data_IF_111132186774
#
_entry.id   IF_111132186774
#
_cell.length_a   1.000
_cell.length_b   1.000
_cell.length_c   1.000
_cell.angle_alpha   90.00
_cell.angle_beta   90.00
_cell.angle_gamma   90.00
#
_symmetry.space_group_name_H-M   'P 1'
#
loop_
_entity.id
_entity.type
_entity.pdbx_description
1 polymer ?
#
# COMPACT_ATOMS: atom_id res chain seq x y z
N UNK A 1 -11.23 4.35 -5.28
CA UNK A 1 -12.14 3.37 -5.67
C UNK A 1 -12.70 3.16 -7.94
N UNK A 2 -12.13 1.97 -8.40
CA UNK A 2 -11.79 2.10 -9.47
C UNK A 2 -13.43 2.06 -10.07
N UNK A 3 -14.43 2.11 -9.14
CA UNK A 3 -15.61 1.52 -9.44
C UNK A 3 -16.67 2.03 -8.14
N UNK A 4 -17.01 3.27 -7.68
CA UNK A 4 -17.90 4.12 -7.28
C UNK A 4 -18.75 2.84 -7.02
N UNK A 5 -19.27 2.61 -5.92
CA UNK A 5 -20.93 2.17 -5.19
C UNK A 5 -20.93 0.27 -5.54
N UNK A 6 -19.79 -0.57 -6.03
CA UNK A 6 -19.82 -1.58 -6.25
C UNK A 6 -18.57 -2.33 -4.12
N UNK A 7 -19.55 -2.95 -4.06
CA UNK A 7 -18.86 -3.48 -2.55
C UNK A 7 -17.90 -4.89 -2.48
N UNK A 8 -16.50 -3.71 -2.89
CA UNK A 8 -15.41 -4.72 -2.88
C UNK A 8 -15.53 -6.26 -2.58
N UNK A 9 -16.50 -6.31 -1.10
CA UNK A 9 -16.15 -8.10 -0.23
C UNK A 9 -17.09 -8.62 -0.96
N UNK A 10 -18.37 -8.01 -1.13
CA UNK A 10 -19.61 -8.51 -1.49
C UNK A 10 -20.03 -7.94 -2.86
N UNK A 11 -19.35 -8.18 -3.99
CA UNK A 11 -19.60 -8.07 -5.47
C UNK A 11 -20.86 -8.35 -5.61
N UNK A 12 -22.19 -7.47 -6.27
CA UNK A 12 -23.40 -8.11 -7.30
C UNK A 12 -22.75 -9.33 -8.01
N UNK A 13 -23.39 -10.42 -8.29
CA UNK A 13 -23.29 -11.33 -9.34
C UNK A 13 -23.51 -10.79 -10.82
N UNK A 14 -22.64 -10.58 -11.70
CA UNK A 14 -22.73 -9.79 -12.84
C UNK A 14 -22.27 -8.41 -12.91
N UNK A 15 -21.72 -8.24 -11.93
CA UNK A 15 -21.17 -6.98 -11.61
C UNK A 15 -19.52 -7.41 -12.75
N UNK A 16 -19.33 -5.50 -13.13
CA UNK A 16 -18.39 -5.69 -14.31
C UNK A 16 -17.08 -4.82 -13.10
N UNK A 17 -15.91 -5.27 -13.05
CA UNK A 17 -15.05 -4.86 -12.60
C UNK A 17 -13.57 -4.38 -13.45
N UNK A 18 -13.34 -2.88 -13.12
CA UNK A 18 -11.86 -2.67 -14.08
C UNK A 18 -10.68 -3.05 -13.56
N UNK A 19 -9.88 -3.48 -13.77
CA UNK A 19 -8.99 -4.25 -13.23
C UNK A 19 -7.51 -3.34 -14.23
N UNK A 20 -7.34 -2.58 -13.52
CA UNK A 20 -6.11 -2.24 -13.84
C UNK A 20 -4.89 -2.75 -14.25
N UNK A 21 -4.07 -3.02 -15.61
CA UNK A 21 -3.04 -4.03 -15.91
C UNK A 21 -1.67 -3.66 -15.38
N UNK A 22 -2.11 -1.72 -15.42
CA UNK A 22 -0.67 -0.93 -14.97
C UNK A 22 -0.62 -0.19 -14.04
N UNK A 23 -0.08 0.28 -13.36
CA UNK A 23 0.21 0.89 -11.83
C UNK A 23 1.56 1.75 -11.97
N UNK A 24 1.64 2.66 -11.53
CA UNK A 24 2.77 3.96 -11.76
C UNK A 24 3.57 3.51 -10.12
N UNK A 25 4.94 3.46 -10.36
CA UNK A 25 6.30 3.03 -9.77
C UNK A 25 6.00 4.39 -8.31
N UNK A 26 5.80 4.43 -7.15
CA UNK A 26 6.06 5.31 -6.23
C UNK A 26 7.54 5.84 -6.53
N UNK A 27 7.79 7.20 -6.19
CA UNK A 27 8.82 8.41 -6.51
C UNK A 27 9.50 7.99 -4.76
N UNK A 28 10.27 7.06 -5.12
CA UNK A 28 11.56 6.44 -4.16
C UNK A 28 12.32 5.65 -4.65
N UNK A 29 13.76 5.60 -3.65
CA UNK A 29 14.64 4.60 -4.57
C UNK A 29 14.13 2.87 -5.05
N UNK A 30 14.08 2.59 -6.58
CA UNK A 30 13.88 1.22 -6.66
C UNK A 30 15.00 0.20 -6.05
N UNK A 31 14.95 0.34 -4.94
CA UNK A 31 15.94 -0.96 -4.00
C UNK A 31 14.95 -1.78 -2.93
N UNK A 32 15.33 -3.19 -3.20
CA UNK A 32 14.72 -3.41 -1.59
C UNK A 32 13.16 -3.54 -1.80
N UNK A 33 13.08 -3.03 -0.23
CA UNK A 33 11.07 -3.09 -0.15
C UNK A 33 10.65 -1.61 -0.15
N UNK A 34 10.11 -0.84 -0.73
CA UNK A 34 9.51 0.61 -1.25
C UNK A 34 7.53 -0.13 -0.84
N UNK A 35 7.30 0.41 0.70
CA UNK A 35 6.11 -0.06 1.15
C UNK A 35 5.02 1.28 0.94
N UNK A 36 4.17 1.63 0.26
CA UNK A 36 3.09 2.89 0.37
C UNK A 36 2.08 2.40 0.48
N UNK A 37 1.79 2.77 1.96
CA UNK A 37 0.74 2.82 2.78
C UNK A 37 -0.55 3.21 2.15
N UNK A 38 -0.61 4.94 1.24
CA UNK A 38 -1.72 5.57 0.94
C UNK A 38 -2.38 4.26 -0.32
N UNK A 39 -1.38 3.52 -1.28
CA UNK A 39 -2.27 2.16 -1.82
C UNK A 39 -2.32 0.83 -1.27
N UNK A 40 -1.31 0.80 -0.20
CA UNK A 40 -1.91 -0.35 0.34
C UNK A 40 -1.27 -1.45 -0.22
N UNK A 41 0.13 -0.80 -1.04
CA UNK A 41 1.25 -1.60 -1.71
C UNK A 41 2.13 -1.76 -1.49
N UNK A 42 3.27 -3.22 -1.61
CA UNK A 42 3.81 -3.32 -1.41
C UNK A 42 5.55 -3.38 -2.36
N UNK A 43 6.33 -2.77 -2.88
CA UNK A 43 7.03 -3.18 -4.16
C UNK A 43 8.08 -3.73 -3.44
N UNK A 44 8.61 -4.78 -4.36
CA UNK A 44 10.28 -5.64 -4.07
C UNK A 44 10.77 -5.45 -5.10
N UNK A 45 12.44 -4.68 -4.93
CA UNK A 45 13.09 -4.77 -6.43
C UNK A 45 14.05 -5.93 -5.79
N UNK A 46 14.14 -6.74 -7.05
CA UNK A 46 14.86 -7.72 -6.77
C UNK A 46 16.49 -7.00 -6.89
N UNK A 47 17.73 -7.24 -6.10
CA UNK A 47 19.32 -6.44 -6.95
C UNK A 47 19.57 -7.16 -7.72
N UNK A 48 20.13 -6.40 -8.69
CA UNK A 48 20.55 -6.31 -10.19
C UNK A 48 19.64 -6.77 -11.00
N UNK A 49 18.49 -6.69 -10.92
CA UNK A 49 17.21 -6.86 -11.94
C UNK A 49 16.42 -5.83 -11.80
N UNK A 50 16.37 -5.14 -13.39
CA UNK A 50 15.26 -4.24 -13.90
C UNK A 50 13.91 -4.72 -13.66
N UNK A 51 13.22 -5.51 -12.73
CA UNK A 51 11.87 -5.97 -12.20
C UNK A 51 11.34 -5.15 -11.17
N UNK A 52 10.34 -5.54 -10.86
CA UNK A 52 9.37 -5.26 -9.76
C UNK A 52 8.43 -6.16 -9.11
N UNK A 53 8.19 -6.77 -7.88
CA UNK A 53 7.19 -7.26 -8.12
C UNK A 53 6.46 -6.79 -6.83
N UNK A 54 4.58 -6.03 -7.16
CA UNK A 54 4.23 -6.11 -6.34
C UNK A 54 3.42 -6.93 -5.63
N UNK A 55 3.10 -6.47 -4.62
CA UNK A 55 1.74 -7.17 -3.35
C UNK A 55 1.33 -6.21 -2.90
N UNK A 56 -0.29 -6.56 -2.45
CA UNK A 56 -0.92 -5.70 -1.76
C UNK A 56 -0.98 -6.67 -0.49
N UNK A 57 -1.09 -5.19 0.27
CA UNK A 57 -0.51 -5.52 1.83
C UNK A 57 -1.75 -4.87 2.91
N UNK A 58 -2.47 -6.02 3.70
CA UNK A 58 -3.18 -4.84 5.13
C UNK A 58 -2.00 -4.06 6.20
N UNK A 59 -2.82 -3.60 6.38
CA UNK A 59 -1.59 -2.27 7.85
C UNK A 59 -2.36 -2.51 8.82
N UNK A 60 -1.66 -1.25 10.33
CA UNK A 60 -2.05 -1.06 10.93
C UNK A 60 -3.35 -0.28 10.87
N UNK A 61 -4.44 -0.81 11.75
CA UNK A 61 -5.61 -0.05 11.86
C UNK A 61 -5.44 1.50 12.56
N UNK A 62 -6.33 2.11 12.11
CA UNK A 62 -6.25 3.90 12.65
C UNK A 62 -6.64 4.01 14.19
N UNK A 63 -5.90 4.79 15.11
CA UNK A 63 -6.04 5.19 16.09
C UNK A 63 -5.21 4.62 17.24
N UNK A 64 -4.59 5.15 18.06
CA UNK A 64 -3.88 4.95 18.89
C UNK A 64 -2.40 4.40 18.43
N UNK A 65 -1.86 3.33 19.29
CA UNK A 65 -0.17 2.46 19.17
C UNK A 65 -0.65 1.61 17.82
N UNK A 66 -1.89 1.99 16.91
CA UNK A 66 -1.81 0.97 15.99
C UNK A 66 -1.31 1.43 14.59
N UNK A 67 -1.30 2.50 14.21
CA UNK A 67 -0.69 3.01 12.93
C UNK A 67 0.75 2.46 12.39
N UNK A 68 1.03 2.13 11.07
CA UNK A 68 1.93 1.28 10.62
C UNK A 68 2.75 2.97 10.35
N UNK A 69 3.71 3.09 11.02
CA UNK A 69 4.70 4.64 11.02
C UNK A 69 5.55 4.27 9.48
N UNK A 70 5.74 5.54 8.49
CA UNK A 70 6.45 5.84 7.80
C UNK A 70 7.82 5.73 8.79
N UNK A 71 8.90 5.28 7.53
CA UNK A 71 10.16 4.64 8.01
C UNK A 71 11.27 4.59 7.39
N UNK A 72 12.50 4.69 7.13
CA UNK A 72 13.44 4.16 6.39
C UNK A 72 14.13 3.45 7.72
N UNK A 73 14.75 2.02 7.29
CA UNK A 73 14.81 0.66 7.63
C UNK A 73 15.06 -0.18 7.20
N UNK A 74 15.76 -1.16 7.87
CA UNK A 74 16.20 -2.96 6.99
C UNK A 74 15.67 -3.58 7.49
N UNK A 75 15.72 -4.73 6.26
CA UNK A 75 15.03 -6.34 7.42
C UNK A 75 16.36 -6.44 8.26
N UNK A 76 15.90 -7.15 9.61
CA UNK A 76 16.73 -7.84 10.48
C UNK A 76 16.74 -9.24 10.56
N UNK A 77 15.49 -9.63 10.36
CA UNK A 77 15.64 -11.32 10.65
C UNK A 77 14.47 -12.00 9.81
N UNK A 78 14.48 -12.84 9.45
CA UNK A 78 13.25 -13.68 8.84
C UNK A 78 13.03 -15.11 9.24
N UNK A 79 11.79 -15.16 9.65
CA UNK A 79 11.29 -16.50 10.22
C UNK A 79 10.59 -17.44 9.92
N UNK A 80 10.56 -18.59 9.44
CA UNK A 80 9.62 -19.57 9.45
C UNK A 80 9.00 -19.92 10.56
N UNK A 81 7.48 -20.42 10.18
CA UNK A 81 6.53 -20.77 11.27
C UNK A 81 6.46 -19.94 12.66
N UNK A 82 6.25 -18.59 12.54
CA UNK A 82 6.76 -18.11 14.25
C UNK A 82 5.67 -18.57 14.23
N UNK A 83 5.48 -18.48 16.13
CA UNK A 83 4.88 -17.95 17.04
C UNK A 83 4.77 -16.95 17.05
N UNK A 84 3.14 -16.70 17.75
CA UNK A 84 2.96 -15.25 18.05
C UNK A 84 2.68 -15.02 19.34
N UNK A 85 3.02 -13.84 19.86
CA UNK A 85 2.69 -13.81 21.44
C UNK A 85 1.96 -12.42 21.78
N UNK A 86 0.94 -12.17 21.77
CA UNK A 86 0.14 -11.29 21.93
C UNK A 86 0.58 -10.33 22.72
N UNK A 87 0.37 -9.19 22.20
CA UNK A 87 0.94 -7.73 23.41
C UNK A 87 0.17 -7.53 24.40
N UNK A 88 0.00 -7.03 25.69
CA UNK A 88 -1.01 -6.77 26.49
C UNK A 88 -1.93 -6.21 26.23
N UNK A 89 -1.82 -4.63 25.13
CA UNK A 89 -3.01 -4.34 24.74
C UNK A 89 -3.56 -5.32 23.49
N UNK A 90 -3.54 -6.06 22.93
CA UNK A 90 -3.90 -7.06 22.20
C UNK A 90 -4.72 -7.74 23.16
N UNK A 91 -4.65 -8.40 24.11
CA UNK A 91 -5.27 -9.22 24.83
C UNK A 91 -6.13 -8.34 25.51
N UNK A 92 -5.75 -7.60 25.99
CA UNK A 92 -7.07 -6.67 26.66
C UNK A 92 -8.05 -6.52 25.99
N UNK A 93 -7.57 -6.08 24.74
CA UNK A 93 -9.09 -6.17 23.49
C UNK A 93 -9.88 -6.80 23.35
N UNK A 94 -9.29 -8.32 23.33
CA UNK A 94 -9.62 -9.75 22.94
C UNK A 94 -10.65 -10.04 24.26
N UNK A 95 -9.66 -10.32 25.57
CA UNK A 95 -10.80 -10.10 26.67
C UNK A 95 -11.68 -9.14 26.74
N UNK A 96 -12.04 -7.56 26.39
CA UNK A 96 -13.49 -7.01 26.12
C UNK A 96 -13.95 -7.44 25.41
N UNK A 97 -13.91 -8.13 23.51
CA UNK A 97 -14.98 -9.00 23.31
C UNK A 97 -15.27 -10.21 23.38
N UNK A 98 -14.80 -11.01 24.97
CA UNK A 98 -14.96 -12.47 25.55
C UNK A 98 -14.41 -13.29 25.18
N UNK A 99 -13.17 -13.23 24.31
CA UNK A 99 -11.80 -13.54 23.93
C UNK A 99 -10.42 -13.78 24.79
N UNK A 100 -10.75 -14.96 25.21
CA UNK A 100 -9.30 -15.07 26.30
C UNK A 100 -7.76 -16.11 25.13
N UNK A 101 -7.08 -14.68 25.51
CA UNK A 101 -5.91 -15.30 24.09
C UNK A 101 -4.63 -15.70 25.25
N UNK A 102 -4.13 -16.98 24.69
CA UNK A 102 -3.26 -17.46 25.12
C UNK A 102 -1.92 -16.61 25.01
N UNK A 103 -0.97 -17.29 26.24
CA UNK A 103 -0.38 -16.21 26.64
C UNK A 103 1.03 -16.26 25.02
N UNK A 104 1.10 -17.31 24.23
CA UNK A 104 1.40 -17.64 23.04
C UNK A 104 1.07 -18.35 22.40
N UNK A 105 0.53 -18.27 21.04
CA UNK A 105 -0.05 -18.65 19.92
C UNK A 105 0.80 -19.84 19.37
N UNK A 106 1.18 -20.99 19.16
CA UNK A 106 1.97 -21.65 18.48
C UNK A 106 1.94 -21.40 16.65
N UNK A 107 2.98 -22.18 16.03
CA UNK A 107 2.45 -21.93 14.74
C UNK A 107 2.03 -22.79 14.17
N UNK A 108 1.13 -22.57 13.04
CA UNK A 108 -0.09 -23.56 12.56
C UNK A 108 -1.39 -22.62 12.11
N UNK A 109 -2.51 -23.55 11.84
CA UNK A 109 -3.47 -22.62 10.92
C UNK A 109 -4.29 -21.51 11.71
N UNK A 110 -3.81 -21.53 13.50
CA UNK A 110 -4.92 -20.35 14.03
C UNK A 110 -3.61 -19.70 14.76
N UNK A 111 -2.91 -19.62 13.93
CA UNK A 111 -1.91 -18.51 14.05
C UNK A 111 -1.85 -17.02 12.94
N UNK A 112 -2.23 -16.02 13.35
CA UNK A 112 -2.65 -14.82 12.74
C UNK A 112 -1.17 -14.31 12.47
N UNK A 113 -0.39 -15.18 12.40
CA UNK A 113 1.15 -14.66 11.70
C UNK A 113 1.33 -15.34 10.21
N UNK A 114 0.36 -16.46 9.90
CA UNK A 114 0.75 -16.97 8.76
C UNK A 114 1.98 -17.92 8.95
N UNK A 115 2.15 -18.45 7.60
CA UNK A 115 3.99 -19.65 7.98
C UNK A 115 4.75 -18.30 7.74
N UNK A 116 5.53 -17.29 7.81
CA UNK A 116 6.53 -16.74 7.30
C UNK A 116 5.91 -14.89 8.32
N UNK A 117 7.31 -14.78 8.86
CA UNK A 117 7.46 -13.41 9.24
C UNK A 117 9.14 -13.11 8.67
N UNK A 118 9.32 -11.56 8.45
CA UNK A 118 10.12 -10.78 8.29
C UNK A 118 10.18 -9.74 9.23
N UNK A 119 11.31 -9.34 10.06
CA UNK A 119 11.32 -8.24 10.77
C UNK A 119 11.96 -7.21 10.38
N UNK A 120 11.32 -6.29 10.71
CA UNK A 120 12.25 -4.51 10.21
C UNK A 120 13.06 -4.26 11.65
N UNK A 121 14.16 -3.98 11.55
CA UNK A 121 15.11 -3.44 12.10
C UNK A 121 14.62 -2.18 13.44
N UNK A 122 13.97 -1.38 12.40
CA UNK A 122 13.77 -0.12 13.13
C UNK A 122 12.63 -0.25 14.08
N UNK A 123 12.71 0.53 15.61
CA UNK A 123 11.73 0.37 16.59
C UNK A 123 12.26 -0.80 17.39
N UNK A 124 13.08 -1.00 17.47
CA UNK A 124 13.73 -2.60 18.29
C UNK A 124 12.64 -3.47 17.66
N UNK A 125 12.85 -3.91 16.33
CA UNK A 125 12.17 -4.97 15.86
C UNK A 125 10.36 -5.38 15.98
N UNK A 126 9.82 -4.29 16.57
CA UNK A 126 8.27 -4.53 16.36
C UNK A 126 7.36 -4.61 15.33
N UNK A 127 8.18 -3.98 14.41
CA UNK A 127 7.36 -4.19 13.02
C UNK A 127 7.70 -5.24 12.31
N UNK A 128 6.91 -6.04 12.02
CA UNK A 128 7.05 -6.94 11.23
C UNK A 128 5.96 -7.07 9.67
N UNK A 129 6.66 -7.41 8.52
CA UNK A 129 5.71 -8.35 7.72
C UNK A 129 5.65 -9.57 7.64
N UNK A 130 4.55 -9.98 7.94
CA UNK A 130 3.96 -11.61 8.12
C UNK A 130 2.84 -12.24 7.12
N UNK A 131 2.41 -12.80 7.36
CA UNK A 131 1.10 -13.41 6.39
C UNK A 131 0.23 -14.14 7.55
N UNK A 132 -1.14 -13.79 6.77
CA UNK A 132 -2.17 -14.11 7.52
C UNK A 132 -3.03 -15.14 7.34
N UNK A 133 -3.80 -16.22 8.21
CA UNK A 133 -4.93 -17.13 8.61
C UNK A 133 -5.89 -16.40 8.10
N UNK A 134 -5.94 -15.12 7.66
CA UNK A 134 -7.39 -14.23 6.99
C UNK A 134 -7.23 -13.31 6.53
N UNK A 135 -7.36 -13.54 4.97
CA UNK A 135 -7.24 -13.34 3.50
C UNK A 135 -7.59 -11.71 3.51
N UNK A 136 -9.16 -11.76 4.03
CA UNK A 136 -10.14 -10.58 3.77
C UNK A 136 -9.49 -9.21 4.46
N UNK A 137 -8.32 -9.24 5.29
CA UNK A 137 -7.54 -8.06 5.62
C UNK A 137 -6.34 -7.56 4.96
N UNK A 138 -6.24 -8.27 3.98
CA UNK A 138 -5.61 -7.71 2.53
C UNK A 138 -5.95 -6.52 1.86
N UNK A 139 -5.57 -5.20 1.82
CA UNK A 139 -6.11 -4.14 1.28
C UNK A 139 -6.64 -3.46 2.65
N UNK A 140 -6.55 -3.53 3.86
CA UNK A 140 -7.37 -2.83 4.54
C UNK A 140 -6.68 -2.57 6.07
N UNK A 141 -6.83 -1.44 6.24
CA UNK A 141 -6.39 -1.46 7.85
C UNK A 141 -7.21 -1.98 9.44
N UNK A 142 -6.16 -3.39 9.35
CA UNK A 142 -6.82 -4.37 10.28
C UNK A 142 -5.64 -4.45 11.50
N UNK A 143 -4.43 -4.32 11.06
CA UNK A 143 -3.13 -4.99 12.34
C UNK A 143 -3.18 -4.22 13.00
N UNK A 144 -2.32 -4.37 14.01
CA UNK A 144 -1.74 -3.68 15.23
C UNK A 144 -0.45 -2.77 15.08
N UNK A 145 0.21 -2.60 13.86
CA UNK A 145 0.93 -1.54 13.41
C UNK A 145 2.03 -2.65 12.17
N UNK A 146 1.67 -3.80 12.81
CA UNK A 146 2.46 -4.96 11.48
C UNK A 146 2.07 -5.22 10.02
N UNK A 147 2.63 -5.21 9.17
CA UNK A 147 2.13 -5.30 7.71
C UNK A 147 1.82 -7.04 7.27
N UNK A 148 0.63 -7.11 6.30
CA UNK A 148 -0.11 -8.26 6.48
C UNK A 148 0.22 -8.47 5.05
N UNK A 149 0.76 -9.47 4.68
CA UNK A 149 0.35 -10.55 3.08
C UNK A 149 -0.33 -11.40 3.38
N UNK A 150 -0.41 -11.91 1.95
CA UNK A 150 -1.34 -13.27 1.87
C UNK A 150 -0.39 -14.44 2.23
N UNK A 151 -0.74 -15.16 2.52
CA UNK A 151 0.46 -16.09 3.45
C UNK A 151 1.55 -16.98 1.86
N UNK A 152 0.99 -16.92 0.52
CA UNK A 152 1.96 -17.49 -0.59
C UNK A 152 2.73 -15.83 -1.03
N UNK A 153 2.34 -14.90 -1.02
CA UNK A 153 3.02 -13.56 -0.68
C UNK A 153 3.77 -13.51 -0.72
N UNK A 154 4.30 -13.45 0.87
CA UNK A 154 4.73 -13.40 2.31
C UNK A 154 6.07 -14.55 2.11
N UNK A 155 5.56 -16.01 1.56
CA UNK A 155 6.46 -17.02 1.18
C UNK A 155 7.13 -16.93 -0.09
N UNK A 156 6.62 -16.05 -0.67
CA UNK A 156 7.58 -15.85 -2.44
C UNK A 156 8.50 -14.27 -1.83
N UNK A 157 8.13 -13.18 -1.37
CA UNK A 157 9.12 -13.05 -0.91
C UNK A 157 9.72 -13.06 0.67
N UNK A 158 10.00 -13.71 1.43
CA UNK A 158 10.65 -14.71 2.17
C UNK A 158 11.94 -15.66 1.62
N UNK A 159 11.64 -16.25 0.81
CA UNK A 159 12.65 -17.06 -0.39
C UNK A 159 13.72 -16.41 -1.32
N UNK A 160 13.00 -14.92 -1.37
CA UNK A 160 13.84 -13.91 -2.25
C UNK A 160 14.36 -12.56 -1.85
N UNK A 161 14.22 -12.60 -0.36
CA UNK A 161 15.04 -11.58 0.58
C UNK A 161 15.59 -12.07 1.36
N UNK A 162 17.24 -10.91 1.20
CA UNK A 162 17.84 -10.76 2.26
C UNK A 162 17.77 -10.24 3.91
N UNK A 163 18.52 -10.73 4.77
CA UNK A 163 18.75 -9.86 5.92
C UNK A 163 19.77 -8.31 5.49
N UNK A 164 19.85 -7.26 5.98
CA UNK A 164 20.47 -5.76 5.89
C UNK A 164 19.77 -4.92 4.46
N UNK A 165 18.33 -6.25 3.46
CA UNK A 165 17.56 -5.52 2.55
C UNK A 165 17.15 -4.32 3.13
N UNK A 166 17.03 -2.99 2.52
CA UNK A 166 16.67 -1.56 2.60
C UNK A 166 14.79 -1.80 2.75
N UNK A 167 14.29 -1.10 3.43
CA UNK A 167 13.08 -1.12 3.65
C UNK A 167 12.52 0.36 3.63
N UNK A 168 11.64 1.32 2.79
CA UNK A 168 11.33 2.40 3.32
C UNK A 168 10.28 2.13 2.90
N UNK A 169 8.75 2.66 4.32
CA UNK A 169 8.01 2.83 4.27
C UNK A 169 7.52 4.33 4.26
N UNK A 170 6.61 4.69 2.95
CA UNK A 170 5.93 6.21 2.63
C UNK A 170 4.65 6.01 2.50
N UNK A 171 4.16 6.83 2.54
CA UNK A 171 2.61 7.48 2.56
C UNK A 171 2.40 8.37 1.54
N UNK A 172 2.98 8.13 0.23
CA UNK A 172 2.28 9.07 -0.88
C UNK A 172 1.37 8.70 -1.39
N UNK A 173 0.23 9.69 -1.69
CA UNK A 173 -0.98 9.16 -2.15
C UNK A 173 -1.23 9.40 -3.61
N UNK A 174 -0.40 10.20 -4.33
CA UNK A 174 -0.04 10.94 -5.69
C UNK A 174 1.46 10.20 -6.38
N UNK A 175 0.94 9.90 -7.73
CA UNK A 175 2.45 9.32 -8.60
C UNK A 175 2.40 9.66 -10.17
N UNK A 176 3.27 10.34 -10.58
CA UNK A 176 2.99 10.40 -11.93
C UNK A 176 4.26 9.87 -12.79
N UNK A 177 4.05 9.65 -13.99
CA UNK A 177 5.31 9.13 -14.85
C UNK A 177 5.29 9.86 -16.13
N UNK A 178 6.13 10.27 -16.48
CA UNK A 178 6.37 10.40 -18.16
C UNK A 178 6.84 8.98 -19.11
N UNK A 179 5.96 8.87 -19.77
CA UNK A 179 6.21 7.31 -20.37
C UNK A 179 7.07 7.87 -21.90
N UNK A 180 7.72 6.57 -22.23
CA UNK A 180 8.57 6.57 -23.47
C UNK A 180 8.02 7.57 -24.45
N UNK A 181 6.77 7.09 -25.14
CA UNK A 181 5.87 7.97 -25.73
C UNK A 181 5.42 8.80 -25.87
N UNK A 182 5.77 9.92 -24.66
CA UNK A 182 5.81 11.59 -24.13
C UNK A 182 4.20 11.34 -23.55
N UNK A 183 3.49 10.27 -23.15
CA UNK A 183 2.21 10.40 -22.37
C UNK A 183 2.69 10.67 -21.24
N UNK A 184 1.96 11.63 -20.43
CA UNK A 184 1.49 11.80 -18.92
C UNK A 184 0.59 11.29 -18.08
N UNK A 185 1.36 10.36 -17.08
CA UNK A 185 -0.10 9.62 -16.34
C UNK A 185 0.26 9.99 -14.85
N UNK A 186 -0.87 10.79 -14.18
CA UNK A 186 -0.97 10.14 -13.11
C UNK A 186 -1.96 9.31 -12.12
N UNK A 187 -1.47 8.85 -11.12
CA UNK A 187 -2.65 7.78 -10.01
C UNK A 187 -2.53 8.03 -9.25
N UNK A 188 -3.58 8.75 -8.88
CA UNK A 188 -4.24 9.07 -7.35
C UNK A 188 -4.67 8.35 -6.37
N UNK A 189 -4.37 8.09 -5.08
CA UNK A 189 -4.81 7.14 -4.01
C UNK A 189 -5.44 8.11 -2.68
N UNK A 190 -6.70 7.71 -2.24
CA UNK A 190 -6.92 8.39 -1.07
C UNK A 190 -5.63 8.67 -0.15
N UNK A 191 -5.28 10.25 1.01
CA UNK A 191 -4.40 10.20 1.45
C UNK A 191 -4.84 9.00 2.96
N UNK A 192 -4.06 8.47 3.50
CA UNK A 192 -4.00 8.02 4.94
C UNK A 192 -4.67 8.62 5.57
N UNK A 193 -5.87 8.47 6.44
CA UNK A 193 -6.60 9.33 7.78
C UNK A 193 -5.12 8.53 8.82
N UNK A 194 -5.03 10.11 9.75
CA UNK A 194 -4.35 9.38 10.97
C UNK A 194 -5.24 10.09 11.65
N UNK A 195 -6.53 10.33 11.76
CA UNK A 195 -8.22 10.27 12.63
C UNK A 195 -8.97 9.77 12.30
N UNK A 196 -9.26 8.92 13.25
CA UNK A 196 -10.91 8.70 13.01
C UNK A 196 -11.64 9.32 12.30
N UNK A 197 -11.51 10.53 12.75
CA UNK A 197 -13.03 11.51 12.28
C UNK A 197 -12.41 11.99 10.66
N UNK A 198 -11.23 11.65 10.26
CA UNK A 198 -11.12 11.89 8.87
C UNK A 198 -11.61 11.30 8.06
N UNK A 199 -12.35 12.08 6.76
CA UNK A 199 -12.59 11.20 5.36
C UNK A 199 -11.31 11.55 4.66
N UNK A 200 -11.13 10.34 4.38
CA UNK A 200 -9.60 10.36 2.88
C UNK A 200 -9.89 10.87 1.93
N UNK A 201 -12.03 11.09 1.28
CA UNK A 201 -11.70 11.28 0.34
C UNK A 201 -11.70 13.11 0.48
N UNK A 202 -11.76 13.35 0.97
CA UNK A 202 -11.71 15.23 1.37
C UNK A 202 -10.55 15.45 2.12
N UNK A 203 -10.01 14.66 2.52
CA UNK A 203 -8.04 15.32 3.02
C UNK A 203 -7.58 15.57 1.89
N UNK A 204 -6.51 16.95 2.04
CA UNK A 204 -5.65 17.63 1.13
C UNK A 204 -4.75 16.48 0.71
N UNK A 205 -3.96 16.24 -0.72
CA UNK A 205 -3.01 15.93 -1.29
C UNK A 205 -2.19 17.12 -1.29
N UNK A 206 -0.74 17.08 -0.41
CA UNK A 206 0.13 17.86 -0.79
C UNK A 206 1.23 17.34 -2.40
N UNK A 207 1.44 18.44 -2.68
CA UNK A 207 2.32 18.58 -4.07
C UNK A 207 3.84 18.65 -3.22
N UNK A 208 4.77 17.31 -3.56
CA UNK A 208 6.09 17.69 -3.62
C UNK A 208 6.52 18.84 -4.82
N UNK A 209 7.81 19.01 -4.37
CA UNK A 209 8.21 20.03 -5.28
C UNK A 209 8.25 19.37 -7.58
N UNK A 210 8.51 18.05 -7.52
CA UNK A 210 8.71 17.53 -8.70
C UNK A 210 7.13 17.44 -9.21
N UNK A 211 6.29 16.77 -8.00
CA UNK A 211 5.19 16.36 -8.69
C UNK A 211 3.90 18.09 -8.71
N UNK A 212 4.78 19.50 -8.24
CA UNK A 212 4.21 20.19 -8.53
C UNK A 212 5.18 21.09 -10.30
N UNK A 213 5.85 20.73 -10.30
CA UNK A 213 6.67 21.04 -12.01
C UNK A 213 6.07 20.12 -12.54
N UNK A 214 5.64 18.84 -12.45
CA UNK A 214 4.61 17.85 -13.23
C UNK A 214 3.14 18.53 -13.63
N UNK A 215 2.51 18.93 -12.48
CA UNK A 215 1.76 19.78 -12.63
C UNK A 215 1.60 20.71 -13.87
N UNK A 216 2.48 21.92 -13.59
CA UNK A 216 2.77 23.11 -14.00
C UNK A 216 3.30 22.91 -15.61
N UNK A 217 3.53 21.81 -16.10
CA UNK A 217 4.07 22.00 -17.13
C UNK A 217 3.22 21.82 -18.57
N UNK A 218 3.87 22.93 -19.32
CA UNK A 218 2.91 22.52 -20.34
C UNK A 218 2.23 21.83 -20.84
N UNK A 219 2.99 20.68 -20.99
CA UNK A 219 2.30 19.20 -21.57
C UNK A 219 1.58 18.67 -20.88
N UNK A 220 1.24 19.24 -19.10
CA UNK A 220 0.20 18.24 -18.58
C UNK A 220 -1.16 19.57 -18.76
N UNK A 221 -1.91 18.28 -18.82
CA UNK A 221 -3.21 18.93 -18.80
C UNK A 221 -3.99 19.10 -17.51
N UNK A 222 -3.70 20.33 -16.78
CA UNK A 222 -3.77 20.56 -15.51
C UNK A 222 -5.27 20.35 -14.73
N UNK A 223 -6.52 20.49 -15.54
CA UNK A 223 -8.01 20.29 -15.53
C UNK A 223 -8.02 18.78 -15.22
N UNK A 224 -7.64 18.06 -16.07
CA UNK A 224 -7.55 16.45 -16.31
C UNK A 224 -6.84 16.12 -14.65
N UNK A 225 -5.96 16.54 -14.60
CA UNK A 225 -5.06 16.73 -13.27
C UNK A 225 -5.64 16.75 -11.90
N UNK A 226 -6.78 17.99 -11.91
CA UNK A 226 -7.46 18.28 -10.77
C UNK A 226 -8.85 17.23 -10.38
N UNK A 227 -9.39 17.00 -11.86
CA UNK A 227 -10.34 16.09 -12.01
C UNK A 227 -9.83 14.60 -11.02
N UNK A 228 -8.29 14.57 -11.70
CA UNK A 228 -7.98 12.57 -11.25
C UNK A 228 -7.84 13.19 -9.23
N UNK A 229 -6.96 14.11 -8.73
CA UNK A 229 -6.61 14.32 -7.65
C UNK A 229 -8.25 14.26 -6.84
N UNK A 230 -8.96 15.02 -7.12
CA UNK A 230 -10.61 14.77 -6.78
C UNK A 230 -11.15 13.64 -6.67
N UNK A 231 -11.15 12.96 -7.66
CA UNK A 231 -11.97 11.22 -7.95
C UNK A 231 -10.85 10.42 -7.30
N UNK A 232 -9.57 10.12 -7.29
CA UNK A 232 -8.57 9.53 -6.25
C UNK A 232 -8.94 7.48 -6.91
N UNK A 233 -8.79 7.67 -7.97
CA UNK A 233 -9.40 6.05 -8.29
C UNK A 233 -8.57 5.42 -8.22
N UNK A 234 -7.48 5.51 -8.02
CA UNK A 234 -5.62 4.53 -7.66
C UNK A 234 -5.60 3.79 -8.96
N UNK A 235 -6.21 4.40 -10.11
CA UNK A 235 -5.41 3.94 -11.56
C UNK A 235 -5.05 4.88 -12.38
N UNK A 236 -4.09 4.63 -13.30
CA UNK A 236 -3.28 5.74 -13.60
C UNK A 236 -4.58 6.26 -14.76
N UNK A 237 -4.27 7.91 -14.99
CA UNK A 237 -4.71 8.27 -15.66
C UNK A 237 -4.04 9.17 -16.54
N UNK A 238 -4.22 8.92 -18.34
CA UNK A 238 -3.51 10.19 -19.24
C UNK A 238 -3.86 11.50 -18.66
N UNK A 239 -2.96 12.65 -18.46
CA UNK A 239 -3.50 13.87 -18.36
C UNK A 239 -1.91 14.54 -19.18
N UNK A 240 -1.83 14.43 -20.50
CA UNK A 240 -1.00 14.38 -21.58
C UNK A 240 -2.26 15.67 -22.22
N UNK A 241 -1.56 16.93 -22.19
CA UNK A 241 -2.26 18.07 -22.96
C UNK A 241 -2.12 17.67 -24.37
N UNK A 242 -3.15 17.58 -24.88
CA UNK A 242 -3.42 17.49 -26.59
C UNK A 242 -3.82 18.74 -27.12
N UNK A 243 -3.54 18.85 -28.05
CA UNK A 243 -3.49 20.24 -28.89
C UNK A 243 -5.16 19.88 -28.89
N UNK A 244 -5.50 21.28 -29.28
CA UNK A 244 -7.08 21.21 -29.65
C UNK A 244 -6.99 21.30 -30.81
N UNK A 245 -7.81 20.36 -32.33
CA UNK A 245 -7.98 20.69 -33.29
C UNK A 245 -8.26 21.48 -33.86
N UNK A 246 -7.44 22.41 -34.35
CA UNK A 246 -7.75 23.81 -35.26
C UNK A 246 -8.93 23.89 -35.61
N UNK A 247 -9.22 25.25 -35.92
CA UNK A 247 -10.63 25.39 -36.45
C UNK A 247 -10.17 25.11 -37.99
N UNK A 248 -11.44 23.95 -38.17
CA UNK A 248 -11.50 23.08 -39.40
C UNK A 248 -11.43 24.63 -40.70
N UNK A 249 -11.09 25.06 -41.24
CA UNK A 249 -11.42 25.94 -42.29
C UNK A 249 -12.54 25.12 -43.10
N UNK A 250 -14.20 25.92 -42.99
CA UNK A 250 -14.66 25.56 -43.50
C UNK A 250 -14.73 26.13 -45.47
#
# INVERSE_FOLDING_TARGET
KAKPGVDPYVPRAGSVLTIPLQTLLPDAPREGLVINLAELRLYYYPPGKNEVTVYPIGIGQLGGTTITPTMVTTVSDKRANPTWTPTANIRARYKAMGIELPAVVPAGPDNPMGHHAIRLAAYGGVYLLHGTNADFGIGMRVSSGCIRLRDNDIKALYNTISPDTNANIINTPIKASVEPDGRRLVEVHQPLSEHIDDDPQTLPITLNAAMTAFKQAPQTDGTVMERAMNYRSGMPIDVTRHAEPGPQSL
#
